data_IF_113493599719
#
_entry.id   IF_113493599719
#
_cell.length_a   1.000
_cell.length_b   1.000
_cell.length_c   1.000
_cell.angle_alpha   90.00
_cell.angle_beta   90.00
_cell.angle_gamma   90.00
#
_symmetry.space_group_name_H-M   'P 1'
#
loop_
_entity.id
_entity.type
_entity.pdbx_description
1 polymer ?
#
# COMPACT_ATOMS: atom_id res chain seq x y z
N UNK A 1 -6.52 68.45 70.58
CA UNK A 1 -7.68 68.66 70.20
C UNK A 1 -7.56 68.95 68.44
N UNK A 2 -8.42 68.47 68.04
CA UNK A 2 -9.10 68.66 66.59
C UNK A 2 -7.55 68.90 65.22
N UNK A 3 -8.00 67.85 64.53
CA UNK A 3 -9.01 67.50 63.84
C UNK A 3 -8.69 68.35 62.25
N UNK A 4 -8.92 67.75 61.21
CA UNK A 4 -9.22 67.52 60.03
C UNK A 4 -8.11 67.97 58.69
N UNK A 5 -8.35 67.55 57.56
CA UNK A 5 -9.09 66.45 57.16
C UNK A 5 -8.16 65.52 55.43
N UNK A 6 -8.57 64.25 56.04
CA UNK A 6 -8.36 63.32 54.65
C UNK A 6 -9.09 63.40 53.57
N UNK A 7 -8.41 63.31 52.17
CA UNK A 7 -8.79 62.69 50.85
C UNK A 7 -10.31 62.02 50.70
N UNK A 8 -10.90 62.91 49.94
CA UNK A 8 -12.16 62.40 49.58
C UNK A 8 -11.18 61.74 47.88
N UNK A 9 -11.22 59.80 48.18
CA UNK A 9 -11.59 59.27 46.93
C UNK A 9 -12.85 58.35 47.04
N UNK A 10 -13.79 58.30 46.37
CA UNK A 10 -14.96 57.32 46.12
C UNK A 10 -14.67 56.95 44.67
N UNK A 11 -14.84 55.68 44.95
CA UNK A 11 -16.08 55.20 43.23
C UNK A 11 -15.40 54.52 42.16
N UNK A 12 -14.25 53.30 42.45
CA UNK A 12 -14.64 52.96 40.90
C UNK A 12 -14.79 51.64 41.49
N UNK A 13 -15.88 50.10 41.50
CA UNK A 13 -16.26 49.45 41.49
C UNK A 13 -15.89 49.01 40.11
N UNK A 14 -14.88 47.95 40.09
CA UNK A 14 -14.63 47.32 38.98
C UNK A 14 -15.30 45.95 39.04
N UNK A 15 -16.59 45.67 38.48
CA UNK A 15 -17.19 44.70 38.34
C UNK A 15 -15.99 43.93 36.91
N UNK A 16 -15.93 42.49 38.16
CA UNK A 16 -15.11 41.28 37.65
C UNK A 16 -16.18 40.51 36.94
N UNK A 17 -16.53 40.75 35.91
CA UNK A 17 -16.75 39.74 34.57
C UNK A 17 -15.65 38.29 34.56
N UNK A 18 -15.84 37.44 35.01
CA UNK A 18 -15.46 36.10 35.14
C UNK A 18 -16.06 35.54 33.75
N UNK A 19 -15.33 36.25 32.67
CA UNK A 19 -15.16 35.51 31.30
C UNK A 19 -14.20 33.72 31.69
N UNK A 20 -15.04 32.96 32.08
CA UNK A 20 -14.96 31.32 31.78
C UNK A 20 -14.84 31.85 30.28
N UNK A 21 -13.33 31.41 29.77
CA UNK A 21 -13.10 30.68 29.01
C UNK A 21 -13.45 29.33 28.52
N UNK A 22 -14.11 28.87 27.82
CA UNK A 22 -14.12 27.30 27.46
C UNK A 22 -13.20 26.87 26.89
N UNK A 23 -12.08 26.44 27.41
CA UNK A 23 -11.30 25.54 27.46
C UNK A 23 -11.86 24.42 26.63
N UNK A 24 -11.93 24.40 25.29
CA UNK A 24 -12.17 23.52 24.47
C UNK A 24 -10.89 22.63 24.68
N UNK A 25 -10.26 21.55 25.47
CA UNK A 25 -9.37 20.40 25.77
C UNK A 25 -9.74 19.72 24.04
N UNK A 26 -8.57 20.85 23.28
CA UNK A 26 -8.43 19.46 22.30
C UNK A 26 -7.73 18.18 22.39
N UNK A 27 -9.00 17.31 22.60
CA UNK A 27 -8.28 15.42 22.86
C UNK A 27 -7.29 15.28 21.17
N UNK A 28 -5.90 15.20 22.25
CA UNK A 28 -5.43 15.01 20.97
C UNK A 28 -5.88 13.72 20.40
N UNK A 29 -5.94 13.49 18.98
CA UNK A 29 -6.28 12.07 18.05
C UNK A 29 -5.43 11.05 18.32
N UNK A 30 -5.48 10.05 18.92
CA UNK A 30 -4.68 8.69 18.77
C UNK A 30 -5.38 7.48 18.76
N UNK A 31 -4.28 7.07 17.58
CA UNK A 31 -4.91 6.38 16.96
C UNK A 31 -4.59 4.47 17.72
N UNK A 32 -5.42 3.40 17.20
CA UNK A 32 -5.38 2.44 18.18
C UNK A 32 -5.28 1.40 16.92
N UNK A 33 -4.37 0.22 17.63
CA UNK A 33 -3.77 -0.83 16.64
C UNK A 33 -5.30 -1.64 16.29
N UNK A 34 -5.96 -2.05 17.11
CA UNK A 34 -7.42 -2.77 16.81
C UNK A 34 -8.21 -1.97 15.65
N UNK A 35 -8.10 -0.34 15.33
CA UNK A 35 -8.69 0.14 14.21
C UNK A 35 -8.38 -0.06 13.20
N UNK A 36 -7.11 0.32 13.01
CA UNK A 36 -6.06 -0.31 11.98
C UNK A 36 -6.05 -1.30 11.52
N UNK A 37 -5.90 -2.40 12.44
CA UNK A 37 -6.14 -3.76 11.86
C UNK A 37 -7.63 -4.04 11.05
N UNK A 38 -8.89 -3.25 11.47
CA UNK A 38 -9.79 -3.82 10.83
C UNK A 38 -9.86 -2.49 9.74
N UNK A 39 -9.23 -1.26 9.48
CA UNK A 39 -8.65 -0.72 7.99
C UNK A 39 -8.11 -1.09 7.38
N UNK A 40 -7.07 -2.19 7.84
CA UNK A 40 -6.04 -3.10 6.83
C UNK A 40 -6.61 -3.78 5.92
N UNK A 41 -7.56 -4.46 7.24
CA UNK A 41 -8.04 -5.43 6.22
C UNK A 41 -9.50 -5.25 5.81
N UNK A 42 -10.08 -4.41 5.72
CA UNK A 42 -10.68 -3.51 4.57
C UNK A 42 -11.46 -3.02 3.52
N UNK A 43 -12.18 -3.66 2.30
CA UNK A 43 -12.81 -3.10 1.55
C UNK A 43 -12.76 -1.62 1.35
N UNK A 44 -13.48 -1.25 2.38
CA UNK A 44 -14.16 0.07 2.57
C UNK A 44 -13.47 1.07 2.33
N UNK A 45 -11.92 1.18 2.37
CA UNK A 45 -11.19 2.11 2.24
C UNK A 45 -11.01 2.33 0.44
N UNK A 46 -11.06 1.67 -0.24
CA UNK A 46 -10.96 1.15 -1.84
C UNK A 46 -12.44 1.76 -2.36
N UNK A 47 -12.13 2.31 -4.02
CA UNK A 47 -13.13 1.90 -4.57
C UNK A 47 -13.31 1.36 -5.89
N UNK A 48 -12.82 -0.02 -5.47
CA UNK A 48 -12.26 -1.23 -6.78
C UNK A 48 -12.36 -2.45 -5.20
N UNK A 49 -12.77 -2.59 -4.21
CA UNK A 49 -12.82 -3.56 -3.17
C UNK A 49 -11.52 -4.06 -3.03
N UNK A 50 -10.54 -3.59 -3.09
CA UNK A 50 -9.05 -3.88 -2.45
C UNK A 50 -9.31 -3.37 -1.09
N UNK A 51 -8.30 -4.11 -0.42
CA UNK A 51 -7.69 -3.80 0.71
C UNK A 51 -6.32 -3.61 1.14
N UNK A 52 -5.69 -3.40 1.91
CA UNK A 52 -4.16 -3.72 2.05
C UNK A 52 -3.71 -5.07 1.90
N UNK A 53 -4.53 -5.74 2.92
CA UNK A 53 -4.36 -7.24 2.93
C UNK A 53 -4.31 -8.24 1.74
N UNK A 54 -4.75 -7.95 0.24
CA UNK A 54 -4.36 -7.87 -0.76
C UNK A 54 -3.14 -8.18 -1.41
N UNK A 55 -2.44 -7.20 -1.49
CA UNK A 55 -1.14 -6.66 -1.73
C UNK A 55 -0.07 -7.02 -0.52
N UNK A 56 -0.11 -6.98 0.53
CA UNK A 56 0.47 -7.38 1.84
C UNK A 56 0.35 -7.95 2.75
N UNK A 57 0.98 -9.25 3.77
CA UNK A 57 0.73 -9.73 4.37
C UNK A 57 0.73 -8.94 5.81
N UNK A 58 0.24 -9.10 6.54
CA UNK A 58 0.38 -8.46 8.20
C UNK A 58 1.28 -9.09 8.89
N UNK A 59 2.03 -10.15 8.38
CA UNK A 59 2.61 -11.20 9.48
C UNK A 59 3.67 -11.82 8.40
N UNK A 60 4.62 -12.23 9.69
CA UNK A 60 6.44 -13.19 8.78
C UNK A 60 5.87 -13.93 7.81
N UNK A 61 6.17 -14.02 6.67
CA UNK A 61 5.93 -14.97 5.46
C UNK A 61 6.62 -16.15 5.43
N UNK A 62 8.15 -16.06 6.40
CA UNK A 62 9.15 -16.99 6.44
C UNK A 62 8.90 -17.95 7.41
N UNK A 63 7.68 -17.54 8.41
CA UNK A 63 6.98 -18.58 9.44
C UNK A 63 5.75 -18.99 9.71
N UNK A 64 5.00 -17.74 8.49
CA UNK A 64 3.27 -18.24 8.89
C UNK A 64 2.89 -18.42 7.11
N UNK A 65 2.50 -19.05 6.53
CA UNK A 65 1.67 -18.63 5.08
C UNK A 65 -0.18 -18.93 5.21
N UNK A 66 -0.58 -18.20 4.09
CA UNK A 66 -2.15 -18.17 4.31
C UNK A 66 -2.78 -18.58 2.90
N UNK A 67 -1.62 -19.34 2.12
CA UNK A 67 -1.95 -19.62 1.12
C UNK A 67 -1.80 -18.76 -0.19
N UNK A 68 -1.82 -17.33 0.03
CA UNK A 68 -1.47 -16.34 -1.02
C UNK A 68 -0.21 -16.05 -1.18
N UNK A 69 0.21 -15.57 -2.51
CA UNK A 69 1.35 -15.13 -3.13
C UNK A 69 1.25 -13.35 -3.12
N UNK A 70 1.57 -12.78 -2.54
CA UNK A 70 1.31 -11.41 -3.01
C UNK A 70 2.45 -10.45 -3.38
N UNK A 71 1.81 -9.59 -4.12
CA UNK A 71 2.79 -9.01 -5.11
C UNK A 71 3.75 -7.86 -4.18
N UNK A 72 3.46 -7.34 -3.06
CA UNK A 72 4.60 -6.98 -2.43
C UNK A 72 4.71 -7.39 -1.24
N UNK A 73 5.59 -7.27 -0.67
CA UNK A 73 6.15 -7.78 0.63
C UNK A 73 5.68 -7.80 1.70
N UNK A 74 5.24 -8.24 2.41
CA UNK A 74 5.22 -8.28 4.20
C UNK A 74 5.16 -6.86 4.93
N UNK A 75 4.36 -6.26 5.50
CA UNK A 75 4.36 -5.20 6.17
C UNK A 75 4.76 -5.55 7.36
N UNK A 76 5.04 -6.39 7.70
CA UNK A 76 5.46 -7.17 9.36
C UNK A 76 7.05 -6.39 9.60
N UNK A 77 7.18 -5.64 10.37
CA UNK A 77 8.66 -5.40 10.65
C UNK A 77 8.70 -3.78 9.83
N UNK A 78 7.63 -3.24 9.31
CA UNK A 78 7.94 -2.70 8.16
C UNK A 78 7.77 -1.10 9.06
N UNK A 79 7.44 -0.60 9.89
CA UNK A 79 7.26 0.54 10.57
C UNK A 79 8.52 1.14 10.68
N UNK A 80 9.57 0.62 11.45
CA UNK A 80 10.99 1.44 11.21
C UNK A 80 11.82 1.50 10.38
N UNK A 81 11.50 0.95 9.20
CA UNK A 81 12.30 1.48 7.76
C UNK A 81 12.30 2.91 7.38
N UNK A 82 13.91 2.58 6.56
CA UNK A 82 14.49 4.05 6.75
C UNK A 82 13.25 4.89 5.09
N UNK A 83 13.26 3.77 4.51
CA UNK A 83 12.27 3.85 3.65
C UNK A 83 10.98 2.91 3.35
N UNK A 84 10.11 3.39 2.57
CA UNK A 84 9.00 2.66 2.40
C UNK A 84 9.03 2.51 0.80
N UNK A 85 8.63 3.47 -0.23
CA UNK A 85 8.78 2.87 -1.48
C UNK A 85 10.38 3.20 -2.17
N UNK A 86 11.04 2.90 -1.63
CA UNK A 86 12.73 3.22 -2.48
C UNK A 86 13.02 4.30 -1.96
N UNK A 87 14.06 5.67 -2.24
CA UNK A 87 14.39 6.40 -2.22
C UNK A 87 13.88 7.36 -3.56
N UNK A 88 13.02 8.06 -3.14
CA UNK A 88 12.21 9.31 -4.75
C UNK A 88 13.47 9.95 -4.39
N UNK A 89 14.29 9.83 -6.03
CA UNK A 89 15.58 10.64 -6.85
C UNK A 89 14.59 12.45 -6.18
N UNK A 90 13.57 12.65 -6.61
CA UNK A 90 13.38 13.85 -6.98
C UNK A 90 12.72 14.59 -5.42
N UNK A 91 11.86 13.51 -4.85
CA UNK A 91 11.28 13.90 -3.44
C UNK A 91 11.97 13.33 -2.68
N UNK A 92 13.21 13.82 -1.69
CA UNK A 92 13.86 13.41 -1.00
C UNK A 92 13.28 13.27 0.80
N UNK A 93 12.11 13.84 1.00
CA UNK A 93 11.35 13.89 1.58
C UNK A 93 10.07 12.98 1.69
N UNK A 94 9.73 12.65 0.43
CA UNK A 94 8.69 12.03 0.37
C UNK A 94 8.24 10.91 1.08
N UNK A 95 6.96 10.56 1.75
CA UNK A 95 6.21 9.22 2.47
C UNK A 95 7.21 9.41 3.49
N UNK A 96 7.64 10.59 4.45
CA UNK A 96 8.28 10.62 5.81
C UNK A 96 8.19 9.18 7.24
N UNK A 97 6.76 9.31 6.80
CA UNK A 97 5.96 7.98 7.34
C UNK A 97 5.24 7.01 7.08
N UNK A 98 5.27 5.68 7.62
CA UNK A 98 4.51 4.24 6.94
C UNK A 98 2.92 4.55 6.37
N UNK A 99 2.83 5.63 7.58
CA UNK A 99 0.97 5.94 6.84
C UNK A 99 0.97 7.04 5.85
N UNK A 100 1.89 7.84 5.33
CA UNK A 100 1.76 9.12 4.38
C UNK A 100 2.34 7.66 3.36
N UNK A 101 3.34 7.19 3.45
CA UNK A 101 3.16 5.68 2.51
C UNK A 101 2.32 4.77 1.96
N UNK A 102 1.40 4.60 2.83
CA UNK A 102 -0.20 4.16 2.78
C UNK A 102 -0.53 4.34 1.73
N UNK A 103 -0.64 6.26 1.71
CA UNK A 103 -1.52 6.90 1.13
C UNK A 103 -1.29 6.78 -0.65
N UNK A 104 -0.19 6.52 -0.77
CA UNK A 104 0.13 6.36 -2.53
C UNK A 104 -0.86 4.99 -2.70
N UNK A 105 -0.51 3.82 -1.84
CA UNK A 105 -1.27 2.62 -2.59
C UNK A 105 -3.22 3.20 -2.58
N UNK A 106 -3.33 3.31 -0.86
CA UNK A 106 -4.76 3.94 -1.28
C UNK A 106 -5.54 4.66 -2.10
N UNK A 107 -4.39 5.45 -2.90
CA UNK A 107 -5.07 6.49 -4.14
C UNK A 107 -5.16 5.95 -5.03
N UNK A 108 -3.67 5.18 -5.41
CA UNK A 108 -3.50 4.83 -7.06
C UNK A 108 -3.44 3.43 -6.85
N UNK A 109 -3.21 2.33 -6.14
CA UNK A 109 -3.87 1.23 -6.16
C UNK A 109 -5.65 0.30 -5.55
N UNK A 110 -5.75 1.52 -4.69
CA UNK A 110 -7.35 0.79 -4.30
C UNK A 110 -8.02 2.21 -4.37
N UNK A 111 -7.39 3.03 -6.07
CA UNK A 111 -8.78 3.86 -6.54
C UNK A 111 -9.19 5.01 -5.47
N UNK A 112 -8.63 5.39 -4.27
CA UNK A 112 -9.72 6.14 -3.45
C UNK A 112 -9.10 7.77 -3.32
N UNK A 113 -9.93 8.69 -4.34
CA UNK A 113 -9.18 9.88 -4.54
C UNK A 113 -9.42 10.39 -3.02
N UNK A 114 -10.79 9.96 -2.26
CA UNK A 114 -11.09 10.53 -1.34
C UNK A 114 -10.11 10.76 0.27
N UNK A 115 -8.85 9.76 0.19
CA UNK A 115 -7.67 9.42 0.98
C UNK A 115 -7.79 9.22 2.24
N UNK A 116 -6.81 8.58 3.17
CA UNK A 116 -7.46 7.93 4.33
C UNK A 116 -7.76 9.60 5.35
N UNK A 117 -8.61 9.73 6.38
CA UNK A 117 -9.19 10.68 6.96
C UNK A 117 -7.59 10.63 7.97
N UNK A 118 -7.28 12.04 8.59
CA UNK A 118 -6.50 12.20 9.88
C UNK A 118 -6.11 11.12 10.80
N UNK A 119 -7.09 10.77 11.60
CA UNK A 119 -8.01 9.16 12.78
C UNK A 119 -7.87 7.95 11.86
N UNK A 120 -8.14 7.73 10.83
CA UNK A 120 -7.25 6.61 9.83
C UNK A 120 -6.28 6.58 10.01
N UNK A 121 -5.14 7.40 9.58
CA UNK A 121 -3.49 7.50 9.60
C UNK A 121 -3.15 6.83 10.81
N UNK A 122 -4.24 7.73 11.67
CA UNK A 122 -2.70 7.30 13.08
C UNK A 122 -3.04 6.49 13.90
N UNK A 123 -4.79 5.26 13.19
CA UNK A 123 -4.86 4.25 13.45
C UNK A 123 -4.29 3.46 12.80
N UNK A 124 -3.79 3.13 11.42
CA UNK A 124 -2.88 2.65 10.43
C UNK A 124 -1.68 2.44 11.15
N UNK A 125 -1.38 3.69 11.61
CA UNK A 125 0.03 3.88 11.82
C UNK A 125 0.26 3.21 13.30
N UNK A 126 -0.34 2.99 14.05
CA UNK A 126 -0.53 2.53 15.47
C UNK A 126 -0.37 1.08 15.29
N UNK A 127 -1.24 0.74 13.95
CA UNK A 127 -1.05 -0.95 14.03
C UNK A 127 -0.37 -1.45 13.42
N UNK A 128 0.55 -0.94 12.13
CA UNK A 128 1.85 -0.92 11.62
C UNK A 128 3.15 -1.35 12.20
N UNK A 129 3.09 -0.41 13.51
CA UNK A 129 3.88 -0.38 14.92
C UNK A 129 3.76 -1.30 15.83
N UNK A 130 2.35 -2.05 16.04
CA UNK A 130 2.28 -2.99 16.79
C UNK A 130 2.62 -4.25 15.75
N UNK A 131 2.70 -4.31 14.98
CA UNK A 131 3.65 -5.48 13.94
C UNK A 131 5.13 -5.44 13.78
N UNK A 132 5.54 -4.52 14.58
CA UNK A 132 7.21 -4.15 14.33
C UNK A 132 8.09 -4.15 15.78
N UNK A 133 9.23 -4.90 15.76
CA UNK A 133 10.09 -4.82 17.12
C UNK A 133 11.33 -3.79 16.48
N UNK A 134 11.23 -3.20 17.54
CA UNK A 134 12.64 -2.13 17.30
C UNK A 134 14.46 -2.32 16.34
N UNK A 135 13.92 -3.76 16.29
CA UNK A 135 15.36 -4.27 16.04
C UNK A 135 15.25 -4.31 14.85
N UNK A 136 14.75 -4.02 13.68
CA UNK A 136 14.80 -4.18 11.99
C UNK A 136 14.85 -3.02 11.83
N UNK A 137 15.83 -2.08 11.49
CA UNK A 137 15.72 -0.61 10.48
C UNK A 137 15.91 -0.51 9.24
N UNK A 138 16.53 -1.63 8.96
CA UNK A 138 16.53 -2.20 7.05
C UNK A 138 15.38 -2.94 6.91
N UNK A 139 15.37 -2.04 5.75
CA UNK A 139 13.95 -2.48 4.48
C UNK A 139 14.98 -3.59 4.20
N UNK A 140 13.65 -4.29 4.21
CA UNK A 140 13.53 -5.86 2.92
C UNK A 140 13.75 -5.04 1.25
N UNK A 141 14.59 -5.67 0.54
CA UNK A 141 14.86 -4.78 -0.62
C UNK A 141 14.26 -4.86 -1.16
N UNK A 142 13.01 -4.32 -2.37
CA UNK A 142 12.46 -4.54 -3.25
C UNK A 142 13.01 -4.97 -4.31
N UNK A 143 13.10 -6.65 -4.56
CA UNK A 143 13.56 -6.78 -5.90
C UNK A 143 13.08 -6.36 -7.12
N UNK A 144 13.98 -6.40 -7.54
CA UNK A 144 13.55 -5.76 -9.52
C UNK A 144 13.17 -6.64 -10.14
N UNK A 145 12.47 -6.54 -11.00
CA UNK A 145 12.06 -7.31 -12.37
C UNK A 145 13.18 -8.47 -12.65
N UNK A 146 13.15 -9.73 -12.62
CA UNK A 146 14.53 -10.65 -12.68
C UNK A 146 15.30 -10.29 -13.68
N UNK A 147 14.72 -9.38 -14.85
CA UNK A 147 15.47 -9.12 -16.41
C UNK A 147 15.48 -7.83 -16.34
N UNK A 148 16.96 -6.81 -16.72
CA UNK A 148 17.15 -5.99 -16.87
C UNK A 148 17.17 -5.61 -18.12
N UNK A 149 17.29 -6.19 -19.43
CA UNK A 149 16.92 -6.03 -21.02
C UNK A 149 15.52 -5.69 -20.99
N UNK A 150 14.62 -5.72 -20.50
CA UNK A 150 12.66 -5.70 -20.61
C UNK A 150 12.84 -6.93 -21.84
N UNK A 151 13.50 -7.90 -22.00
CA UNK A 151 13.04 -8.77 -22.39
C UNK A 151 12.70 -10.04 -22.20
N UNK A 152 11.50 -10.90 -22.34
CA UNK A 152 11.12 -11.63 -21.34
C UNK A 152 11.20 -13.12 -22.42
N UNK A 153 12.13 -13.27 -22.96
CA UNK A 153 12.36 -15.01 -23.84
C UNK A 153 11.92 -16.25 -22.93
N UNK A 154 11.62 -16.90 -23.27
CA UNK A 154 11.62 -18.88 -23.16
C UNK A 154 10.54 -18.84 -21.76
N UNK A 155 9.52 -17.91 -21.71
CA UNK A 155 8.40 -18.33 -20.64
C UNK A 155 7.43 -19.22 -21.11
N UNK A 156 7.41 -20.18 -22.46
CA UNK A 156 6.52 -21.03 -23.06
C UNK A 156 6.74 -22.45 -22.55
N UNK A 157 5.75 -23.46 -22.39
CA UNK A 157 5.90 -24.36 -22.27
C UNK A 157 5.32 -25.06 -20.49
N UNK A 158 5.04 -23.91 -19.99
CA UNK A 158 4.46 -24.31 -18.38
C UNK A 158 3.45 -25.58 -17.84
N UNK A 159 3.79 -26.09 -16.61
CA UNK A 159 2.66 -27.17 -16.57
C UNK A 159 1.23 -26.06 -15.83
N UNK A 160 0.49 -26.18 -16.73
CA UNK A 160 -1.05 -25.71 -16.71
C UNK A 160 -1.58 -25.55 -15.06
N UNK A 161 -1.59 -27.03 -14.60
CA UNK A 161 -2.11 -27.41 -13.63
C UNK A 161 -1.86 -26.98 -12.52
N UNK A 162 -0.33 -26.58 -12.14
CA UNK A 162 0.55 -26.20 -11.07
C UNK A 162 0.44 -24.57 -11.17
N UNK A 163 0.18 -23.91 -12.38
CA UNK A 163 0.14 -22.55 -12.89
C UNK A 163 -1.48 -22.33 -12.58
N UNK A 164 -2.28 -23.09 -12.52
CA UNK A 164 -3.93 -22.89 -11.82
C UNK A 164 -3.79 -23.00 -10.67
N UNK A 165 -3.09 -23.66 -10.01
CA UNK A 165 -2.59 -23.36 -8.25
C UNK A 165 -2.25 -21.93 -7.85
N UNK A 166 -1.07 -21.96 -8.29
CA UNK A 166 -0.37 -20.16 -8.60
C UNK A 166 -0.88 -19.45 -8.75
N UNK A 167 -1.70 -19.61 -10.25
CA UNK A 167 -2.66 -18.17 -10.45
C UNK A 167 -3.99 -17.89 -9.10
N UNK A 168 -4.62 -19.02 -8.72
CA UNK A 168 -5.21 -18.61 -7.48
C UNK A 168 -4.64 -18.02 -6.36
N UNK A 169 -3.37 -18.74 -5.65
CA UNK A 169 -2.34 -18.00 -4.82
C UNK A 169 -2.26 -16.32 -5.22
N UNK A 170 -2.38 -15.90 -6.52
CA UNK A 170 -1.88 -14.35 -7.09
C UNK A 170 -2.65 -13.72 -7.42
N UNK A 171 -3.02 -14.45 -8.67
CA UNK A 171 -3.65 -13.48 -9.43
C UNK A 171 -4.93 -13.42 -9.29
N UNK A 172 -5.44 -14.17 -8.80
CA UNK A 172 -7.52 -14.82 -8.91
C UNK A 172 -7.92 -13.07 -7.94
N UNK A 173 -7.48 -13.30 -6.75
CA UNK A 173 -7.98 -11.75 -6.31
C UNK A 173 -8.45 -10.89 -6.89
N UNK A 174 -7.40 -10.13 -7.56
CA UNK A 174 -7.61 -9.53 -8.91
C UNK A 174 -8.10 -9.73 -9.67
N UNK A 175 -7.98 -10.87 -10.40
CA UNK A 175 -8.46 -11.27 -12.10
C UNK A 175 -9.43 -12.87 -11.81
N UNK A 176 -10.58 -12.94 -10.87
CA UNK A 176 -11.29 -14.11 -10.94
C UNK A 176 -11.64 -14.82 -12.37
N UNK A 177 -10.85 -16.30 -11.72
CA UNK A 177 -10.89 -17.01 -12.97
C UNK A 177 -9.82 -16.28 -14.14
N UNK A 178 -9.21 -15.25 -14.45
CA UNK A 178 -8.08 -14.56 -15.27
C UNK A 178 -9.26 -13.65 -16.45
N UNK A 179 -10.62 -13.21 -15.41
CA UNK A 179 -11.31 -12.29 -16.18
C UNK A 179 -10.96 -10.59 -15.77
N UNK A 180 -12.05 -9.87 -16.19
CA UNK A 180 -11.67 -8.80 -15.77
C UNK A 180 -11.25 -8.36 -14.50
N UNK A 181 -12.36 -8.81 -13.31
CA UNK A 181 -12.26 -8.40 -12.32
C UNK A 181 -12.94 -7.05 -11.80
N UNK A 182 -11.27 -6.27 -11.00
CA UNK A 182 -10.99 -4.61 -11.01
C UNK A 182 -10.05 -4.08 -11.83
N UNK A 183 -9.79 -5.04 -12.66
CA UNK A 183 -8.72 -4.75 -14.37
C UNK A 183 -9.80 -4.11 -14.81
N UNK A 184 -9.13 -3.42 -15.71
CA UNK A 184 -9.94 -2.56 -16.98
C UNK A 184 -10.46 -3.50 -17.95
N UNK A 185 -9.94 -4.29 -18.27
CA UNK A 185 -9.96 -5.43 -19.21
C UNK A 185 -9.40 -6.90 -18.63
N UNK A 186 -10.18 -8.32 -19.36
CA UNK A 186 -9.61 -9.40 -18.93
C UNK A 186 -8.72 -9.68 -19.51
N UNK A 187 -8.12 -11.10 -19.19
CA UNK A 187 -6.23 -11.43 -19.13
C UNK A 187 -6.80 -11.94 -20.49
N UNK A 188 -5.92 -11.25 -21.73
CA UNK A 188 -5.94 -12.08 -23.03
C UNK A 188 -5.64 -13.85 -22.88
N UNK A 189 -6.28 -14.24 -24.01
CA UNK A 189 -5.77 -15.73 -23.83
C UNK A 189 -4.41 -16.13 -24.91
N UNK A 190 -4.62 -15.43 -26.17
CA UNK A 190 -4.03 -15.24 -27.51
C UNK A 190 -2.58 -14.46 -27.27
N UNK A 191 -2.14 -14.23 -26.54
CA UNK A 191 -0.61 -13.64 -26.58
C UNK A 191 0.41 -14.39 -26.35
N UNK A 192 1.71 -13.81 -26.75
CA UNK A 192 2.59 -14.28 -26.75
C UNK A 192 2.77 -14.48 -25.41
N UNK A 193 4.16 -15.75 -25.32
CA UNK A 193 4.54 -16.14 -23.58
C UNK A 193 5.30 -14.84 -22.72
N UNK A 194 5.87 -14.14 -24.04
CA UNK A 194 6.48 -12.96 -23.25
C UNK A 194 5.91 -11.75 -23.05
N UNK A 195 4.37 -11.40 -23.62
CA UNK A 195 3.85 -10.49 -23.15
C UNK A 195 3.23 -10.17 -21.58
N UNK A 196 3.38 -12.20 -21.58
CA UNK A 196 2.28 -11.81 -20.13
C UNK A 196 3.90 -12.00 -19.13
N UNK A 197 4.50 -12.62 -19.29
CA UNK A 197 5.76 -12.17 -18.04
C UNK A 197 6.48 -10.69 -18.10
N UNK A 198 6.33 -10.31 -19.30
CA UNK A 198 6.62 -8.38 -18.59
C UNK A 198 5.71 -7.73 -18.17
N UNK A 199 3.91 -8.52 -18.15
CA UNK A 199 2.94 -7.57 -17.33
C UNK A 199 3.30 -8.01 -15.83
N UNK A 200 3.63 -9.50 -15.53
CA UNK A 200 3.69 -9.76 -14.15
C UNK A 200 5.43 -8.89 -13.54
N UNK A 201 5.91 -9.02 -14.63
CA UNK A 201 7.29 -8.60 -13.98
C UNK A 201 7.27 -7.28 -14.01
N UNK A 202 6.70 -6.01 -14.86
CA UNK A 202 6.98 -5.21 -14.73
C UNK A 202 5.62 -4.26 -14.23
N UNK A 203 4.40 -5.04 -14.18
CA UNK A 203 3.14 -4.65 -13.57
C UNK A 203 2.99 -3.49 -14.68
N UNK A 204 2.79 -1.81 -13.73
CA UNK A 204 2.29 -0.11 -14.27
C UNK A 204 3.46 0.36 -14.36
N UNK A 205 4.58 -0.13 -14.16
CA UNK A 205 6.03 -0.04 -14.64
C UNK A 205 6.85 0.26 -13.49
N UNK A 206 6.36 0.38 -12.09
CA UNK A 206 7.27 -0.03 -11.26
C UNK A 206 8.18 -0.66 -11.56
N UNK A 207 7.96 -2.23 -11.72
CA UNK A 207 9.20 -3.18 -12.09
C UNK A 207 9.73 -2.42 -13.14
N UNK A 208 9.72 -2.17 -14.31
CA UNK A 208 10.40 -1.74 -15.13
C UNK A 208 11.73 -0.52 -14.71
N UNK A 209 11.32 0.61 -13.58
CA UNK A 209 12.22 1.37 -13.23
C UNK A 209 13.00 0.97 -12.38
N UNK A 210 12.14 0.20 -11.22
CA UNK A 210 13.30 -0.96 -10.45
C UNK A 210 14.40 -1.57 -10.69
N UNK A 211 14.29 -1.99 -12.18
CA UNK A 211 15.01 -2.93 -13.20
C UNK A 211 16.06 -2.15 -14.02
N UNK A 212 15.71 -0.83 -13.89
CA UNK A 212 17.03 -0.05 -15.07
C UNK A 212 16.49 -0.24 -15.86
N UNK A 213 15.34 -0.59 -16.74
CA UNK A 213 15.18 -0.91 -17.80
C UNK A 213 14.70 0.35 -18.73
N UNK A 214 13.73 1.19 -17.72
CA UNK A 214 12.95 2.07 -18.36
C UNK A 214 12.61 3.36 -17.33
N UNK A 215 13.60 4.56 -17.35
CA UNK A 215 13.39 4.98 -16.04
C UNK A 215 12.06 6.16 -15.41
N UNK A 216 10.64 5.85 -16.88
CA UNK A 216 10.05 6.77 -17.08
C UNK A 216 8.57 5.68 -17.12
N UNK A 217 9.00 4.46 -17.01
CA UNK A 217 7.94 3.38 -17.26
C UNK A 217 6.54 3.58 -16.52
N UNK A 218 6.96 3.91 -15.35
CA UNK A 218 5.84 3.78 -14.32
C UNK A 218 5.37 5.57 -14.35
N UNK A 219 3.74 5.45 -14.89
CA UNK A 219 2.95 6.43 -14.99
C UNK A 219 2.15 6.30 -13.87
N UNK A 220 1.80 7.47 -13.23
CA UNK A 220 0.16 7.36 -12.47
C UNK A 220 -0.71 8.48 -13.09
N UNK A 221 -1.06 7.24 -13.87
CA UNK A 221 -1.87 7.62 -15.42
C UNK A 221 -3.37 6.18 -14.54
N UNK A 222 -4.68 7.34 -15.02
CA UNK A 222 -6.01 6.34 -14.82
C UNK A 222 -5.97 5.18 -15.87
N UNK A 223 -5.70 4.08 -15.27
CA UNK A 223 -6.16 3.03 -16.28
C UNK A 223 -4.92 1.76 -15.76
N UNK A 224 -4.10 1.95 -15.31
CA UNK A 224 -2.98 1.14 -15.13
C UNK A 224 -2.42 0.77 -13.77
N UNK A 225 -2.75 -0.27 -12.84
CA UNK A 225 -2.87 -0.45 -11.53
C UNK A 225 -2.23 -1.99 -11.34
N UNK A 226 -1.52 -2.83 -11.89
CA UNK A 226 -1.66 -3.89 -11.69
C UNK A 226 -0.21 -3.66 -11.27
N UNK A 227 -0.06 -4.56 -10.13
CA UNK A 227 0.92 -4.47 -9.06
C UNK A 227 2.17 -5.80 -10.12
N UNK A 228 3.78 -5.17 -10.09
CA UNK A 228 4.69 -5.79 -10.21
C UNK A 228 5.01 -6.80 -9.51
N UNK A 229 5.41 -8.43 -9.77
CA UNK A 229 5.96 -9.17 -9.15
C UNK A 229 7.53 -9.56 -9.15
N UNK A 230 8.11 -8.77 -8.17
CA UNK A 230 9.24 -9.54 -8.37
C UNK A 230 9.74 -10.47 -8.31
N UNK A 231 11.57 -10.83 -8.37
CA UNK A 231 12.38 -11.77 -9.00
C UNK A 231 11.97 -13.06 -7.57
N UNK A 232 11.52 -12.32 -6.31
CA UNK A 232 11.55 -12.94 -5.11
C UNK A 232 10.43 -13.31 -4.68
N UNK A 233 9.30 -12.87 -5.18
CA UNK A 233 8.02 -13.41 -5.23
C UNK A 233 7.63 -13.99 -6.38
N UNK A 234 8.02 -14.01 -7.39
CA UNK A 234 7.57 -15.48 -8.29
C UNK A 234 9.13 -15.80 -9.23
N UNK A 235 9.35 -17.11 -9.14
CA UNK A 235 10.10 -17.81 -10.03
C UNK A 235 9.25 -17.71 -11.75
N UNK A 236 10.64 -17.56 -12.46
CA UNK A 236 10.44 -17.72 -13.97
C UNK A 236 9.51 -19.34 -14.37
N UNK A 237 9.85 -19.74 -13.53
CA UNK A 237 9.11 -21.31 -13.62
C UNK A 237 8.06 -21.67 -13.15
N UNK A 238 7.47 -20.53 -12.06
CA UNK A 238 5.86 -20.18 -11.70
C UNK A 238 5.33 -19.39 -12.59
N UNK A 239 5.93 -18.49 -13.20
CA UNK A 239 5.45 -17.80 -14.69
C UNK A 239 5.40 -18.06 -15.53
N UNK A 240 5.64 -19.15 -16.03
CA UNK A 240 5.64 -20.23 -16.85
C UNK A 240 4.38 -20.81 -16.87
N UNK A 241 4.46 -21.51 -15.66
CA UNK A 241 2.96 -22.29 -15.31
C UNK A 241 1.82 -21.37 -15.27
N UNK A 242 1.63 -20.30 -14.69
CA UNK A 242 0.59 -19.01 -14.97
C UNK A 242 0.34 -18.93 -16.09
N UNK A 243 1.12 -18.90 -17.03
CA UNK A 243 1.27 -18.60 -18.67
C UNK A 243 0.54 -19.47 -19.33
N UNK A 244 1.35 -20.79 -19.04
CA UNK A 244 0.27 -22.15 -19.31
C UNK A 244 -1.10 -22.02 -18.35
N UNK A 245 -1.77 -21.71 -17.77
CA UNK A 245 -2.99 -21.87 -17.45
C UNK A 245 -3.63 -20.49 -17.83
N UNK A 246 -3.53 -19.78 -18.24
CA UNK A 246 -4.10 -18.48 -18.34
C UNK A 246 -4.49 -18.86 -20.14
N UNK A 247 -2.97 -18.95 -20.85
CA UNK A 247 -3.84 -19.73 -22.02
C UNK A 247 -4.80 -21.05 -21.96
N UNK A 248 -4.84 -21.93 -21.52
CA UNK A 248 -5.94 -22.88 -21.24
C UNK A 248 -7.45 -22.56 -20.84
N UNK A 249 -7.13 -21.31 -20.82
CA UNK A 249 -8.95 -20.73 -20.08
C UNK A 249 -10.05 -20.92 -21.78
N UNK A 250 -11.22 -20.51 -21.57
CA UNK A 250 -11.71 -20.29 -22.38
C UNK A 250 -11.34 -18.71 -22.84
N UNK A 251 -12.05 -18.61 -24.09
CA UNK A 251 -12.20 -16.98 -25.26
C UNK A 251 -12.46 -16.19 -24.19
N UNK A 252 -12.09 -14.84 -23.92
CA UNK A 252 -12.35 -13.80 -23.06
C UNK A 252 -14.57 -13.69 -23.37
N UNK A 253 -15.11 -13.86 -22.66
CA UNK A 253 -16.51 -13.02 -22.61
C UNK A 253 -16.63 -11.52 -23.55
#
# INVERSE_FOLDING_TARGET
MNCAYSLLIALMAFSGLLTAWPAYGQMMLKGTSSAGRRLFHSPAISNNGLSCGHCHADFDENKRSDGLIRAAHSLYNAYYRETWWGKDPEEEDAYSTIDEAALVCVVHYMRNKTKLTAQQMLDLRAYLKSLSFKLVRIAQPLAAAADQTGEYPGYAGGNRFEGKEIFYATCHSCHPNGNAGIAPKPIPRDQEPSYYARYIREGDGLGAILSGVDPNAYQFKEGRFMPFFGADRLSNEQIRGIIAYIKSLPPTP
#
